data_IF_343310276644
#
_entry.id   IF_343310276644
#
_cell.length_a   1.000
_cell.length_b   1.000
_cell.length_c   1.000
_cell.angle_alpha   90.00
_cell.angle_beta   90.00
_cell.angle_gamma   90.00
#
_symmetry.space_group_name_H-M   'P 1'
#
loop_
_entity.id
_entity.type
_entity.pdbx_description
1 polymer ?
#
# COMPACT_ATOMS: atom_id res chain seq x y z
N UNK A 1 -8.41 -21.84 2.96
CA UNK A 1 -8.48 -20.73 2.41
C UNK A 1 -8.60 -19.09 2.59
N UNK A 2 -7.75 -19.20 3.53
CA UNK A 2 -7.43 -17.67 3.99
C UNK A 2 -7.67 -16.45 2.83
N UNK A 3 -8.46 -16.19 3.22
CA UNK A 3 -9.50 -15.17 1.98
C UNK A 3 -8.66 -13.51 2.40
N UNK A 4 -7.41 -13.35 2.41
CA UNK A 4 -6.69 -12.08 2.78
C UNK A 4 -7.86 -10.87 2.18
N UNK A 5 -8.77 -10.54 2.82
CA UNK A 5 -9.46 -9.42 2.82
C UNK A 5 -8.91 -8.40 2.65
N UNK A 6 -8.26 -7.70 1.38
CA UNK A 6 -7.49 -6.11 1.24
C UNK A 6 -8.24 -5.24 2.01
N UNK A 7 -8.34 -4.73 2.83
CA UNK A 7 -9.21 -3.48 3.41
C UNK A 7 -8.45 -1.98 2.26
N UNK A 8 -9.77 -1.12 2.83
CA UNK A 8 -8.85 0.22 1.77
C UNK A 8 -9.28 0.01 0.62
N UNK A 9 -8.56 0.22 -0.02
CA UNK A 9 -8.66 0.32 -1.95
C UNK A 9 -8.59 -0.81 -3.08
N UNK A 10 -9.57 -1.19 -3.36
CA UNK A 10 -9.44 -2.00 -4.20
C UNK A 10 -8.88 -1.97 -5.66
N UNK A 11 -7.98 -2.59 -6.45
CA UNK A 11 -7.06 -2.46 -7.50
C UNK A 11 -8.02 -1.82 -8.61
N UNK A 12 -8.92 -1.83 -8.58
CA UNK A 12 -9.78 -0.75 -9.43
C UNK A 12 -10.41 -0.08 -8.55
N UNK A 13 -9.87 1.00 -8.10
CA UNK A 13 -10.06 1.60 -7.11
C UNK A 13 -10.17 3.33 -8.08
N UNK A 14 -11.04 4.38 -8.11
CA UNK A 14 -10.95 5.47 -8.58
C UNK A 14 -9.88 6.33 -8.12
N UNK A 15 -9.17 6.41 -6.80
CA UNK A 15 -7.97 6.63 -6.18
C UNK A 15 -7.03 6.80 -7.10
N UNK A 16 -6.74 5.58 -7.72
CA UNK A 16 -5.90 5.21 -8.76
C UNK A 16 -5.53 6.51 -9.73
N UNK A 17 -6.24 7.03 -10.22
CA UNK A 17 -6.85 7.90 -11.45
C UNK A 17 -6.64 9.46 -10.65
N UNK A 18 -6.13 9.17 -9.19
CA UNK A 18 -6.09 11.24 -9.14
C UNK A 18 -4.84 11.57 -9.56
N UNK A 19 -4.57 12.71 -9.88
CA UNK A 19 -3.54 13.65 -10.41
C UNK A 19 -2.78 13.37 -9.93
N UNK A 20 -2.51 13.52 -8.56
CA UNK A 20 -1.46 13.47 -7.23
C UNK A 20 -0.95 11.99 -6.64
N UNK A 21 -2.04 10.76 -7.49
CA UNK A 21 -1.28 9.95 -6.52
C UNK A 21 0.12 9.30 -8.04
N UNK A 22 0.77 8.69 -6.45
CA UNK A 22 1.93 8.13 -7.48
C UNK A 22 2.84 6.95 -6.99
N UNK A 23 1.96 6.63 -5.99
CA UNK A 23 2.36 5.16 -5.11
C UNK A 23 1.12 4.50 -5.17
N UNK A 24 1.44 2.57 -5.08
CA UNK A 24 0.19 1.79 -4.59
C UNK A 24 0.97 1.33 -3.55
N UNK A 25 1.36 0.76 -2.57
CA UNK A 25 1.24 0.11 -1.71
C UNK A 25 0.65 -0.95 -0.66
N UNK A 26 0.76 -2.48 -0.62
CA UNK A 26 0.20 -3.05 -0.01
C UNK A 26 0.96 -3.14 1.23
N UNK A 27 -0.01 -3.18 2.63
CA UNK A 27 0.77 -3.30 4.04
C UNK A 27 -0.40 -4.49 5.04
N UNK A 28 0.50 -4.92 6.07
CA UNK A 28 0.16 -5.55 6.92
C UNK A 28 -0.03 -4.33 8.47
N UNK A 29 -0.90 -4.50 9.30
CA UNK A 29 -1.02 -3.45 10.38
C UNK A 29 -0.70 -3.99 11.22
N UNK A 30 0.90 -3.90 11.89
CA UNK A 30 1.33 -4.15 12.99
C UNK A 30 1.04 -3.82 14.61
N UNK A 31 0.08 -2.45 14.45
CA UNK A 31 -0.51 -2.02 15.64
C UNK A 31 -2.13 -1.88 15.77
N UNK A 32 -2.55 -2.39 16.97
CA UNK A 32 -4.18 -2.76 17.42
C UNK A 32 -4.88 -1.56 17.29
N UNK A 33 -4.55 0.02 16.98
CA UNK A 33 -4.91 1.36 16.60
C UNK A 33 -5.03 1.67 15.48
N UNK A 34 -5.50 1.13 14.63
CA UNK A 34 -5.06 1.66 13.17
C UNK A 34 -6.58 2.06 12.88
N UNK A 35 -6.98 2.84 12.19
CA UNK A 35 -8.16 3.48 11.55
C UNK A 35 -8.36 2.44 9.81
N UNK A 36 -7.46 1.58 9.76
CA UNK A 36 -7.15 1.39 7.96
C UNK A 36 -8.04 0.19 8.44
N UNK A 37 -6.96 -0.70 9.23
CA UNK A 37 -7.75 -2.54 9.04
C UNK A 37 -7.19 -2.80 10.65
N UNK A 38 -7.54 -3.62 11.12
CA UNK A 38 -7.20 -4.43 12.55
C UNK A 38 -6.00 -5.09 12.32
N UNK A 39 -5.11 -5.39 13.02
CA UNK A 39 -3.84 -5.62 13.30
C UNK A 39 -3.83 -7.02 13.26
N UNK A 40 -3.15 -7.09 12.20
CA UNK A 40 -3.27 -8.71 11.03
C UNK A 40 -3.82 -8.58 9.79
N UNK A 41 -4.52 -7.64 9.82
CA UNK A 41 -5.31 -7.44 7.87
C UNK A 41 -4.02 -6.80 7.46
N UNK A 42 -4.51 -7.26 6.17
CA UNK A 42 -3.63 -6.35 5.11
C UNK A 42 -4.54 -4.86 4.69
N UNK A 43 -3.80 -4.26 3.87
CA UNK A 43 -4.56 -3.16 3.44
C UNK A 43 -3.77 -2.61 2.36
N UNK A 44 -4.45 -1.80 1.10
CA UNK A 44 -3.94 -1.70 -0.33
C UNK A 44 -4.22 -0.33 0.16
N UNK A 45 -3.28 0.79 -0.54
CA UNK A 45 -3.78 2.27 -0.60
C UNK A 45 -3.25 2.55 -1.61
N UNK A 46 -3.68 3.82 -2.79
CA UNK A 46 -3.23 5.03 -3.44
C UNK A 46 -2.50 6.14 -2.35
N UNK A 47 -1.54 6.57 -3.08
CA UNK A 47 -1.08 7.74 -2.54
C UNK A 47 -0.17 8.80 -2.89
N UNK A 48 -0.51 9.47 -2.84
CA UNK A 48 0.90 10.75 -3.22
C UNK A 48 1.64 10.47 -2.29
N UNK A 49 3.16 11.29 -2.92
CA UNK A 49 4.53 11.29 -2.40
C UNK A 49 4.73 11.66 -1.02
N UNK A 50 3.21 13.00 -0.78
CA UNK A 50 3.75 12.47 0.96
C UNK A 50 3.25 11.85 1.64
N UNK A 51 1.68 11.01 1.35
CA UNK A 51 1.23 9.86 1.65
C UNK A 51 1.71 8.76 1.99
N UNK A 52 3.05 8.58 0.63
CA UNK A 52 4.12 7.34 1.02
C UNK A 52 4.87 8.04 2.16
N UNK A 53 5.80 9.05 1.70
CA UNK A 53 6.71 9.39 3.13
C UNK A 53 5.94 8.58 4.72
N UNK A 54 4.65 9.22 4.89
CA UNK A 54 4.11 8.74 6.22
C UNK A 54 3.84 7.65 6.09
N UNK A 55 3.71 6.98 5.23
CA UNK A 55 3.65 5.32 5.47
C UNK A 55 4.81 4.67 5.68
N UNK A 56 6.33 5.05 4.62
CA UNK A 56 7.45 4.66 5.28
C UNK A 56 8.12 5.10 6.85
N UNK A 57 7.51 6.17 7.19
CA UNK A 57 7.85 6.72 8.56
C UNK A 57 6.83 5.85 9.49
N UNK A 58 5.46 5.35 9.45
CA UNK A 58 4.83 3.86 10.09
C UNK A 58 5.69 2.85 9.93
N UNK A 59 5.94 2.72 9.13
CA UNK A 59 7.14 1.29 9.08
C UNK A 59 8.25 1.27 9.99
N UNK A 60 9.04 2.57 9.61
CA UNK A 60 9.84 2.50 10.92
C UNK A 60 9.84 2.82 12.30
N UNK A 61 8.34 3.46 12.45
CA UNK A 61 7.23 3.52 13.84
C UNK A 61 7.52 1.85 14.21
N UNK A 62 7.20 0.99 13.15
CA UNK A 62 6.80 -0.27 13.49
C UNK A 62 5.02 -0.17 13.89
N UNK A 63 4.09 0.74 12.88
CA UNK A 63 2.62 0.35 12.86
C UNK A 63 2.59 -0.70 11.95
N UNK A 64 3.25 -0.03 10.90
CA UNK A 64 2.62 -1.31 9.76
C UNK A 64 4.18 -1.92 9.17
N UNK A 65 4.01 -3.17 8.30
CA UNK A 65 4.90 -3.57 7.30
C UNK A 65 4.38 -3.60 5.97
N UNK A 66 5.40 -2.54 5.27
CA UNK A 66 4.88 -2.77 3.52
C UNK A 66 4.87 -3.76 2.94
N UNK A 67 4.16 -4.81 2.52
CA UNK A 67 4.74 -6.33 1.74
C UNK A 67 4.85 -5.99 0.54
N UNK A 68 4.10 -4.45 -0.49
CA UNK A 68 4.04 -4.58 -1.56
C UNK A 68 4.42 -3.11 -1.71
N UNK A 69 4.78 -2.56 -2.83
CA UNK A 69 5.24 -1.07 -3.67
C UNK A 69 5.28 -1.45 -5.22
N UNK A 70 4.54 -0.20 -5.86
CA UNK A 70 4.58 0.15 -7.31
C UNK A 70 4.48 1.58 -7.20
N UNK A 71 4.59 1.87 -8.69
CA UNK A 71 4.59 2.98 -8.81
C UNK A 71 3.31 3.45 -9.82
N UNK A 72 2.32 4.61 -9.59
CA UNK A 72 1.21 4.78 -10.33
C UNK A 72 1.27 5.83 -11.05
N UNK A 73 0.98 5.69 -12.51
CA UNK A 73 0.86 7.38 -13.92
C UNK A 73 -0.03 6.92 -14.45
N UNK A 74 -0.65 8.07 -14.01
CA UNK A 74 -2.47 8.02 -14.76
C UNK A 74 -3.26 7.00 -14.89
N UNK A 75 -2.99 6.15 -13.37
CA UNK A 75 -3.82 5.40 -13.01
C UNK A 75 -3.44 4.11 -13.89
N UNK A 76 -2.53 3.66 -13.91
CA UNK A 76 -1.11 2.49 -14.69
C UNK A 76 -0.46 2.13 -13.17
N UNK A 77 -0.39 1.11 -12.91
CA UNK A 77 0.41 0.15 -11.58
C UNK A 77 1.74 -0.50 -12.56
N UNK A 78 2.44 -0.07 -11.52
CA UNK A 78 3.71 -0.29 -12.75
C UNK A 78 4.94 -1.11 -11.53
N UNK A 79 4.68 -2.49 -11.19
CA UNK A 79 5.16 -3.26 -10.20
C UNK A 79 7.00 -3.02 -10.80
N UNK A 80 7.75 -3.18 -9.44
CA UNK A 80 9.44 -2.81 -9.89
C UNK A 80 9.45 -4.24 -10.31
N UNK A 81 10.76 -4.61 -11.39
CA UNK A 81 10.76 -6.04 -11.85
C UNK A 81 12.01 -6.34 -10.33
N UNK A 82 11.41 -7.50 -10.00
CA UNK A 82 12.38 -8.42 -8.97
C UNK A 82 13.08 -8.64 -9.69
N UNK A 83 14.89 -8.18 -9.48
CA UNK A 83 15.87 -8.49 -10.32
C UNK A 83 16.07 -10.37 -9.97
N UNK A 84 16.00 -10.52 -10.80
CA UNK A 84 16.04 -12.05 -11.10
C UNK A 84 17.16 -12.88 -10.68
N UNK A 85 17.90 -12.83 -9.60
CA UNK A 85 19.54 -13.52 -9.45
C UNK A 85 19.72 -15.18 -10.19
N UNK A 86 20.44 -14.76 -11.02
CA UNK A 86 20.69 -15.53 -11.98
C UNK A 86 21.74 -16.77 -11.82
#
# INVERSE_FOLDING_TARGET
MTQFTIRGHDLLAVERFRDDTRHMIEFEVLKDDNLIALRGETARLFLNERGYQRALQSQELGEIHIISHALVIEGHIIRPKKKRHH
#
